data_IF_625979090695
#
_entry.id   IF_625979090695
#
_cell.length_a   1.000
_cell.length_b   1.000
_cell.length_c   1.000
_cell.angle_alpha   90.00
_cell.angle_beta   90.00
_cell.angle_gamma   90.00
#
_symmetry.space_group_name_H-M   'P 1'
#
loop_
_entity.id
_entity.type
_entity.pdbx_description
1 polymer ?
#
# COMPACT_ATOMS: atom_id res chain seq x y z
N UNK A 1 -2.53 3.63 20.36
CA UNK A 1 -1.38 2.65 20.32
C UNK A 1 -1.68 2.04 19.17
N UNK A 2 -0.31 2.11 18.19
CA UNK A 2 -0.63 0.94 16.86
C UNK A 2 -0.20 -0.33 17.42
N UNK A 3 -1.06 -1.57 17.38
CA UNK A 3 -1.01 -2.97 17.51
C UNK A 3 -0.07 -3.44 16.44
N UNK A 4 1.00 -4.39 17.05
CA UNK A 4 2.06 -4.62 16.14
C UNK A 4 1.58 -5.84 16.24
N UNK A 5 1.34 -7.07 15.17
CA UNK A 5 1.23 -8.56 15.60
C UNK A 5 2.56 -8.81 14.69
N UNK A 6 2.54 -10.25 14.85
CA UNK A 6 3.68 -10.64 14.47
C UNK A 6 3.39 -11.72 13.41
N UNK A 7 3.90 -11.84 12.27
CA UNK A 7 3.39 -12.49 11.18
C UNK A 7 4.69 -12.88 10.52
N UNK A 8 4.50 -14.74 9.91
CA UNK A 8 5.25 -14.97 9.66
C UNK A 8 5.11 -15.30 8.00
N UNK A 9 5.77 -15.40 6.96
CA UNK A 9 5.63 -15.18 6.12
C UNK A 9 6.33 -16.31 5.05
N UNK A 10 6.28 -16.89 3.93
CA UNK A 10 7.28 -18.13 3.49
C UNK A 10 7.35 -17.94 2.10
N UNK A 11 8.47 -16.99 2.25
CA UNK A 11 9.57 -16.49 0.81
C UNK A 11 9.09 -17.35 -0.87
N UNK A 12 8.58 -18.83 -0.23
CA UNK A 12 8.42 -19.44 -1.42
C UNK A 12 6.82 -19.96 -1.95
N UNK A 13 6.15 -19.56 -0.94
CA UNK A 13 5.00 -19.79 -1.45
C UNK A 13 3.86 -18.43 -1.19
N UNK A 14 4.38 -17.51 -0.62
CA UNK A 14 3.50 -16.45 0.13
C UNK A 14 3.04 -17.00 0.84
N UNK A 15 2.41 -17.99 1.64
CA UNK A 15 1.88 -18.71 2.81
C UNK A 15 2.19 -17.16 3.88
N UNK A 16 1.30 -16.92 4.60
CA UNK A 16 1.46 -15.95 5.89
C UNK A 16 0.57 -16.74 6.93
N UNK A 17 0.87 -16.68 8.30
CA UNK A 17 0.29 -16.78 9.43
C UNK A 17 0.63 -16.16 10.61
N UNK A 18 0.06 -15.78 11.56
CA UNK A 18 -0.16 -15.28 12.88
C UNK A 18 1.13 -17.08 13.47
N UNK A 19 2.14 -16.72 14.15
CA UNK A 19 2.76 -17.61 15.10
C UNK A 19 1.95 -18.08 16.22
N UNK A 20 1.20 -17.57 16.50
CA UNK A 20 0.37 -18.41 17.58
C UNK A 20 -1.01 -18.70 17.29
N UNK A 21 -1.34 -18.77 15.34
CA UNK A 21 -1.99 -19.54 14.91
C UNK A 21 -1.68 -21.04 14.71
N UNK A 22 -2.26 -22.16 15.26
CA UNK A 22 -1.25 -23.27 14.98
C UNK A 22 -2.81 -23.79 13.73
N UNK A 23 -2.59 -24.72 12.41
CA UNK A 23 -0.91 -25.10 11.96
C UNK A 23 -0.88 -24.24 11.35
N UNK A 24 0.79 -23.69 11.34
CA UNK A 24 1.41 -23.21 10.08
C UNK A 24 0.82 -22.95 8.91
N UNK A 25 0.54 -22.13 7.79
CA UNK A 25 0.02 -22.26 6.31
C UNK A 25 0.41 -22.50 5.63
N UNK A 26 2.24 -22.33 5.82
CA UNK A 26 3.10 -23.38 5.09
C UNK A 26 3.64 -24.80 5.58
N UNK A 27 2.98 -25.71 5.33
CA UNK A 27 4.05 -27.42 5.41
C UNK A 27 5.35 -27.84 5.04
N UNK A 28 5.84 -27.02 4.12
CA UNK A 28 7.58 -27.39 3.69
C UNK A 28 8.05 -26.28 4.21
N UNK A 29 8.94 -27.56 5.74
CA UNK A 29 10.25 -27.27 6.41
C UNK A 29 10.96 -26.75 5.74
N UNK A 30 11.42 -26.85 4.47
CA UNK A 30 12.25 -26.30 3.44
C UNK A 30 12.01 -24.85 2.91
N UNK A 31 11.14 -24.78 2.96
CA UNK A 31 10.69 -23.08 2.85
C UNK A 31 11.29 -22.19 3.90
N UNK A 32 11.93 -21.04 3.49
CA UNK A 32 12.70 -20.33 4.07
C UNK A 32 11.20 -19.50 5.02
N UNK A 33 11.31 -19.18 5.99
CA UNK A 33 10.02 -18.13 6.89
C UNK A 33 10.94 -17.47 7.86
N UNK A 34 10.09 -16.26 7.10
CA UNK A 34 10.72 -14.89 7.74
C UNK A 34 9.75 -14.34 8.82
N UNK A 35 10.34 -13.54 10.11
CA UNK A 35 8.93 -13.03 11.13
C UNK A 35 9.14 -11.79 10.32
N UNK A 36 7.86 -10.95 10.75
CA UNK A 36 7.43 -9.99 10.70
C UNK A 36 7.18 -9.33 11.55
N UNK A 37 7.37 -8.09 12.06
CA UNK A 37 6.61 -7.10 12.68
C UNK A 37 5.57 -6.76 11.90
N UNK A 38 4.69 -7.10 11.70
CA UNK A 38 3.29 -6.26 11.19
C UNK A 38 2.53 -5.36 11.78
N UNK A 39 2.67 -3.80 11.78
CA UNK A 39 1.87 -3.30 12.41
C UNK A 39 0.63 -2.71 11.73
N UNK A 40 -0.45 -2.42 12.41
CA UNK A 40 -2.05 -1.91 11.94
C UNK A 40 -1.67 -0.26 11.05
N UNK A 41 -1.81 -0.16 9.92
CA UNK A 41 -1.92 1.20 8.85
C UNK A 41 -3.01 1.65 9.32
N UNK A 42 -3.01 2.99 9.41
CA UNK A 42 -4.61 3.81 8.89
C UNK A 42 -5.00 3.21 7.62
N UNK A 43 -5.83 2.63 7.72
CA UNK A 43 -6.73 1.80 6.22
C UNK A 43 -7.79 3.37 5.67
N UNK A 44 -8.15 4.38 6.98
CA UNK A 44 -8.60 5.76 6.15
C UNK A 44 -7.41 6.55 5.90
N UNK A 45 -7.05 7.31 5.01
CA UNK A 45 -6.03 8.14 4.25
C UNK A 45 -6.84 9.10 3.77
N UNK A 46 -6.70 10.60 4.84
CA UNK A 46 -7.66 11.94 4.44
C UNK A 46 -6.08 12.97 3.54
N UNK A 47 -6.01 12.97 2.16
CA UNK A 47 -5.40 13.96 1.53
C UNK A 47 -5.79 15.42 2.10
N UNK A 48 -4.86 16.48 1.62
CA UNK A 48 -4.55 17.50 2.03
C UNK A 48 -5.09 18.27 1.75
N UNK A 49 -6.34 17.82 0.32
CA UNK A 49 -7.36 18.53 -0.11
C UNK A 49 -8.42 17.99 0.28
N UNK A 50 -8.80 17.36 1.49
CA UNK A 50 -9.67 16.77 2.13
C UNK A 50 -10.14 15.40 1.13
N UNK A 51 -9.30 14.89 0.47
CA UNK A 51 -10.11 13.68 -0.47
C UNK A 51 -9.94 12.40 0.17
N UNK A 52 -10.86 11.50 0.47
CA UNK A 52 -10.60 10.33 1.53
C UNK A 52 -10.34 9.24 0.47
N UNK A 53 -9.29 8.71 0.62
CA UNK A 53 -9.26 6.72 -0.17
C UNK A 53 -8.83 6.12 1.50
N UNK A 54 -8.74 4.91 1.11
CA UNK A 54 -8.61 3.74 1.49
C UNK A 54 -7.21 3.09 1.32
N UNK A 55 -6.37 2.69 2.32
CA UNK A 55 -4.90 2.19 1.89
C UNK A 55 -5.23 0.73 2.73
N UNK A 56 -4.41 -0.12 2.01
CA UNK A 56 -4.74 -1.70 1.94
C UNK A 56 -3.41 -2.19 2.09
N UNK A 57 -3.06 -3.49 2.49
CA UNK A 57 -2.20 -4.31 2.46
C UNK A 57 -2.46 -5.86 2.56
N UNK A 58 -1.82 -6.92 2.05
CA UNK A 58 -2.09 -8.32 2.10
C UNK A 58 -1.50 -8.89 3.25
N UNK A 59 -1.31 -8.37 4.34
CA UNK A 59 -0.91 -8.63 5.49
C UNK A 59 -1.87 -9.00 6.26
N UNK A 60 -3.21 -9.18 5.99
CA UNK A 60 -4.74 -10.09 6.43
C UNK A 60 -4.71 -11.20 6.29
N UNK A 61 -5.17 -11.74 7.21
CA UNK A 61 -5.77 -13.73 7.02
C UNK A 61 -6.70 -13.28 5.65
N UNK A 62 -7.13 -12.81 6.02
CA UNK A 62 -7.89 -12.46 4.81
C UNK A 62 -8.30 -10.94 3.82
N UNK A 63 -7.30 -11.08 2.37
CA UNK A 63 -6.91 -9.89 2.51
C UNK A 63 -8.13 -9.14 1.41
N UNK A 64 -8.94 -9.76 0.81
CA UNK A 64 -10.46 -9.67 0.75
C UNK A 64 -11.36 -9.16 1.26
N UNK A 65 -11.41 -9.15 2.83
CA UNK A 65 -12.56 -9.19 3.24
C UNK A 65 -12.37 -7.67 3.46
N UNK A 66 -14.19 -7.14 3.21
CA UNK A 66 -14.50 -5.87 3.56
C UNK A 66 -15.87 -5.95 4.15
N UNK A 67 -15.73 -4.96 4.97
CA UNK A 67 -17.84 -4.85 5.32
C UNK A 67 -18.10 -4.54 4.08
N UNK A 68 -17.91 -3.66 3.72
CA UNK A 68 -18.17 -3.05 1.89
C UNK A 68 -17.44 -3.01 1.02
N UNK A 69 -17.60 -3.70 0.43
CA UNK A 69 -16.00 -3.76 -1.07
C UNK A 69 -16.03 -2.29 -1.85
N UNK A 70 -14.87 -1.85 -1.73
CA UNK A 70 -14.79 -0.62 -3.18
C UNK A 70 -15.40 -0.68 -4.19
N UNK A 71 -15.48 0.55 -4.43
CA UNK A 71 -16.26 0.66 -6.16
C UNK A 71 -14.69 0.71 -6.62
N UNK A 72 -13.59 0.93 -6.86
CA UNK A 72 -12.59 0.67 -7.21
C UNK A 72 -11.45 0.49 -6.42
N UNK A 73 -10.57 -0.19 -6.81
CA UNK A 73 -9.25 -0.50 -6.44
C UNK A 73 -7.63 -0.22 -7.14
N UNK A 74 -6.48 0.31 -7.04
CA UNK A 74 -5.44 0.61 -7.43
C UNK A 74 -4.40 -0.29 -6.49
N UNK A 75 -4.08 -1.53 -6.67
CA UNK A 75 -3.11 -2.04 -6.45
C UNK A 75 -1.36 -2.04 -7.20
N UNK A 76 -0.89 -1.92 -6.60
CA UNK A 76 0.78 -1.81 -6.58
C UNK A 76 1.57 -3.27 -6.52
N UNK A 77 0.89 -4.35 -6.78
CA UNK A 77 1.28 -5.53 -6.79
C UNK A 77 0.28 -6.67 -7.28
N UNK A 78 0.70 -7.34 -8.75
CA UNK A 78 -0.06 -8.26 -9.24
C UNK A 78 -0.39 -8.90 -8.85
N UNK A 79 0.02 -9.76 -7.64
CA UNK A 79 -0.41 -10.91 -6.67
C UNK A 79 -1.82 -10.27 -6.01
N UNK A 80 -2.21 -9.28 -6.42
CA UNK A 80 -4.26 -9.19 -6.02
C UNK A 80 -5.18 -9.96 -6.99
N UNK A 81 -6.07 -10.15 -6.33
CA UNK A 81 -6.83 -10.46 -8.01
C UNK A 81 -8.20 -10.42 -6.94
N UNK A 82 -8.94 -8.70 -6.58
CA UNK A 82 -10.08 -9.18 -6.14
C UNK A 82 -10.86 -9.19 -6.75
N UNK A 83 -12.49 -9.07 -6.13
CA UNK A 83 -13.27 -9.76 -6.82
C UNK A 83 -13.92 -8.01 -7.42
N UNK A 84 -13.75 -7.03 -7.26
CA UNK A 84 -14.45 -5.77 -7.50
C UNK A 84 -13.54 -4.88 -8.81
N UNK A 85 -14.05 -4.03 -9.28
CA UNK A 85 -13.14 -3.36 -10.36
C UNK A 85 -12.04 -2.90 -9.68
N UNK A 86 -10.78 -3.19 -11.02
CA UNK A 86 -9.15 -2.39 -10.15
C UNK A 86 -8.84 -2.37 -11.47
N UNK A 87 -7.25 -1.66 -11.24
CA UNK A 87 -5.90 -1.72 -12.01
C UNK A 87 -5.23 -2.23 -10.93
N UNK A 88 -3.91 -2.57 -12.11
CA UNK A 88 -2.58 -2.55 -11.63
C UNK A 88 -2.20 -1.58 -11.81
N UNK A 89 -0.66 -1.20 -11.02
CA UNK A 89 0.31 -0.65 -11.64
C UNK A 89 1.51 -1.12 -11.31
N UNK A 90 2.49 -1.75 -12.47
CA UNK A 90 3.39 -2.16 -12.28
C UNK A 90 4.46 -1.19 -11.32
N UNK A 91 4.83 -1.43 -10.21
CA UNK A 91 5.63 -1.58 -9.47
C UNK A 91 6.56 -2.16 -8.63
N UNK A 92 8.05 -2.24 -8.49
CA UNK A 92 8.87 -3.00 -8.17
C UNK A 92 8.98 -3.31 -7.17
N UNK A 93 9.18 -4.48 -6.32
CA UNK A 93 9.13 -4.25 -4.76
C UNK A 93 10.41 -3.84 -4.17
N UNK A 94 10.43 -2.65 -3.26
CA UNK A 94 11.55 -1.66 -2.58
C UNK A 94 11.88 -0.69 -3.75
N UNK A 95 11.73 -1.22 -5.01
CA UNK A 95 11.88 0.10 -6.08
C UNK A 95 11.20 0.97 -6.49
N UNK A 96 11.00 1.87 -7.70
CA UNK A 96 10.14 2.85 -7.81
C UNK A 96 10.03 2.23 -9.33
N UNK A 97 8.94 2.85 -10.47
CA UNK A 97 8.28 2.31 -12.04
C UNK A 97 9.17 3.32 -13.01
N UNK A 98 9.70 2.50 -13.70
CA UNK A 98 10.48 3.00 -15.01
C UNK A 98 9.33 3.96 -15.68
N UNK A 99 8.08 4.12 -15.53
CA UNK A 99 7.37 5.39 -16.39
C UNK A 99 6.67 6.15 -15.23
N UNK A 100 7.18 7.39 -14.96
CA UNK A 100 6.70 8.07 -13.65
C UNK A 100 5.37 9.03 -14.79
N UNK A 101 5.10 9.08 -15.87
CA UNK A 101 4.04 9.47 -16.59
C UNK A 101 2.95 8.58 -16.43
N UNK A 102 3.01 7.60 -16.63
CA UNK A 102 1.67 6.39 -16.26
C UNK A 102 1.24 6.46 -14.66
N UNK A 103 2.64 6.34 -13.31
CA UNK A 103 2.08 6.56 -12.43
C UNK A 103 0.98 7.72 -12.11
N UNK A 104 1.61 9.34 -12.80
CA UNK A 104 0.59 10.40 -12.16
C UNK A 104 -0.95 10.31 -12.74
N UNK A 105 -0.91 9.52 -13.97
CA UNK A 105 -2.11 8.97 -14.96
C UNK A 105 -3.02 7.90 -14.03
N UNK A 106 -2.30 7.46 -13.15
CA UNK A 106 -3.29 6.00 -12.58
C UNK A 106 -3.56 6.83 -11.06
N UNK A 107 -2.55 7.65 -10.26
CA UNK A 107 -3.10 8.40 -9.55
C UNK A 107 -4.09 9.43 -9.50
N UNK A 108 -3.92 10.14 -10.72
CA UNK A 108 -4.86 11.12 -11.32
C UNK A 108 -5.73 10.54 -10.83
N UNK A 109 -6.60 9.02 -11.84
CA UNK A 109 -7.92 8.78 -11.98
C UNK A 109 -7.90 7.92 -10.72
N UNK A 110 -7.38 7.56 -10.17
CA UNK A 110 -7.80 7.36 -8.33
C UNK A 110 -8.64 8.46 -7.70
N UNK A 111 -7.41 9.59 -8.11
CA UNK A 111 -7.88 10.95 -7.36
C UNK A 111 -9.40 11.19 -7.44
N UNK A 112 -9.28 11.46 -9.23
CA UNK A 112 -10.76 11.83 -9.98
C UNK A 112 -11.81 10.60 -9.08
N UNK A 113 -11.63 9.49 -9.33
CA UNK A 113 -12.87 8.34 -8.33
C UNK A 113 -13.45 8.98 -7.38
N UNK A 114 -12.48 9.07 -6.51
CA UNK A 114 -12.57 9.39 -5.30
C UNK A 114 -13.12 10.76 -4.83
N UNK A 115 -12.65 11.87 -5.91
CA UNK A 115 -13.79 12.80 -5.79
C UNK A 115 -15.07 12.97 -6.19
N UNK A 116 -15.65 12.03 -6.80
CA UNK A 116 -16.78 12.06 -7.51
C UNK A 116 -17.22 10.89 -6.36
N UNK A 117 -17.10 10.72 -5.24
CA UNK A 117 -18.21 9.77 -4.43
C UNK A 117 -17.40 8.70 -4.25
N UNK A 118 -16.44 7.70 -5.06
CA UNK A 118 -16.74 6.25 -5.23
C UNK A 118 -15.34 6.41 -3.91
N UNK A 119 -15.91 4.59 -3.35
CA UNK A 119 -15.18 4.63 -2.20
C UNK A 119 -13.55 3.92 -3.17
N UNK A 120 -12.54 4.37 -2.93
CA UNK A 120 -11.59 3.92 -3.40
C UNK A 120 -10.31 3.10 -2.56
N UNK A 121 -9.21 2.59 -3.06
CA UNK A 121 -8.65 1.64 -2.18
C UNK A 121 -7.10 1.65 -2.95
N UNK A 122 -6.17 1.95 -2.04
CA UNK A 122 -5.09 1.75 -2.85
C UNK A 122 -4.11 0.55 -1.99
N UNK A 123 -2.94 -0.20 -2.59
CA UNK A 123 -1.93 -1.13 -1.68
C UNK A 123 -1.41 -1.71 -2.44
N UNK A 124 -0.41 -2.39 -1.70
CA UNK A 124 0.54 -2.77 -1.93
C UNK A 124 0.81 -4.31 -1.18
N UNK A 125 1.67 -5.26 -0.93
CA UNK A 125 1.87 -6.71 -0.30
C UNK A 125 2.30 -5.79 1.27
N UNK A 126 2.79 -5.26 1.43
CA UNK A 126 3.56 -4.74 2.80
C UNK A 126 2.44 -3.43 3.28
N UNK A 127 1.78 -2.84 2.53
CA UNK A 127 1.28 -1.73 2.73
C UNK A 127 2.46 -0.98 2.62
N UNK A 128 4.07 -0.89 3.16
CA UNK A 128 4.85 0.51 3.37
C UNK A 128 5.42 1.03 2.11
N UNK A 129 6.36 0.48 1.64
CA UNK A 129 7.24 1.14 0.62
C UNK A 129 6.38 1.85 -0.41
N UNK A 130 5.71 1.12 -1.32
CA UNK A 130 5.06 1.01 -2.54
C UNK A 130 3.81 1.90 -1.80
N UNK A 131 2.91 1.61 -1.20
CA UNK A 131 1.66 1.83 -0.95
C UNK A 131 1.96 3.23 -0.40
N UNK A 132 3.51 3.40 0.68
CA UNK A 132 3.33 4.81 1.30
C UNK A 132 4.19 5.47 0.11
N UNK A 133 4.65 5.55 -0.68
CA UNK A 133 5.11 6.53 -1.92
C UNK A 133 4.12 6.47 -2.51
N UNK A 134 3.29 6.03 -3.22
CA UNK A 134 1.85 6.21 -4.39
C UNK A 134 1.36 7.42 -3.14
N UNK A 135 0.93 7.55 -1.88
CA UNK A 135 -0.01 8.00 -0.77
C UNK A 135 0.80 9.27 -0.89
N UNK A 136 2.51 9.29 -0.83
CA UNK A 136 3.34 11.17 -0.89
C UNK A 136 3.08 11.60 -2.31
N UNK A 137 3.07 10.89 -3.43
CA UNK A 137 2.52 11.64 -4.62
C UNK A 137 0.95 11.57 -4.93
N UNK A 138 0.42 10.68 -4.09
CA UNK A 138 -1.04 11.60 -4.11
C UNK A 138 -1.22 12.86 -3.10
N UNK A 139 -0.31 13.00 -2.10
CA UNK A 139 -0.88 13.89 -1.30
C UNK A 139 0.28 15.48 -2.06
N UNK A 140 0.97 15.43 -2.90
CA UNK A 140 1.51 15.97 -3.81
C UNK A 140 0.90 16.60 -4.64
N UNK A 141 0.20 15.71 -5.57
CA UNK A 141 -0.70 16.06 -6.37
C UNK A 141 -2.09 16.90 -5.61
N UNK A 142 -2.24 16.85 -4.28
CA UNK A 142 -3.28 17.19 -3.49
C UNK A 142 -2.66 18.56 -2.98
N UNK A 143 -1.75 19.15 -2.94
CA UNK A 143 -0.44 20.60 -2.72
C UNK A 143 0.01 20.47 -1.90
N UNK A 144 0.36 18.77 -1.10
CA UNK A 144 1.74 18.92 0.05
C UNK A 144 2.95 18.97 -0.71
N UNK A 145 3.23 20.27 0.03
CA UNK A 145 5.06 20.27 -0.48
C UNK A 145 5.85 18.80 -0.95
N UNK A 146 6.79 18.91 -1.66
CA UNK A 146 7.44 17.94 -2.20
C UNK A 146 8.39 17.32 -1.25
N UNK A 147 9.09 18.25 -0.44
CA UNK A 147 9.60 18.02 0.73
C UNK A 147 9.34 17.49 1.90
N UNK A 148 7.85 17.55 1.80
CA UNK A 148 7.65 17.45 3.32
C UNK A 148 6.58 16.06 3.35
N UNK A 149 6.21 15.15 1.96
CA UNK A 149 5.45 14.32 1.46
C UNK A 149 5.62 13.23 2.52
N UNK A 150 6.86 12.95 2.26
CA UNK A 150 7.40 11.79 3.00
C UNK A 150 7.17 11.54 4.03
N UNK A 151 7.16 12.90 5.03
CA UNK A 151 7.03 13.28 6.59
C UNK A 151 5.54 13.21 6.80
N UNK A 152 4.51 13.84 5.70
CA UNK A 152 3.39 13.62 5.77
C UNK A 152 2.80 12.52 5.90
N UNK A 153 2.98 11.43 4.98
CA UNK A 153 2.48 10.06 4.60
C UNK A 153 3.03 9.58 6.17
N UNK A 154 4.54 9.65 6.89
CA UNK A 154 4.88 8.90 7.96
C UNK A 154 4.14 8.79 9.25
N UNK A 155 3.67 10.32 9.09
CA UNK A 155 2.94 10.91 10.29
C UNK A 155 1.26 10.26 10.45
N UNK A 156 0.65 10.61 8.60
CA UNK A 156 -0.77 10.20 9.03
C UNK A 156 -0.86 8.92 8.46
N UNK A 157 -0.06 7.62 7.89
CA UNK A 157 -0.57 6.84 7.70
C UNK A 157 -0.01 5.28 8.07
N UNK A 158 1.94 5.68 8.23
CA UNK A 158 2.42 4.87 8.72
C UNK A 158 3.94 5.20 8.61
N UNK A 159 4.46 4.73 10.01
CA UNK A 159 5.82 5.50 10.51
C UNK A 159 7.09 5.19 9.71
N UNK A 160 6.71 3.55 8.84
CA UNK A 160 7.67 2.86 8.04
C UNK A 160 7.48 3.06 6.65
N UNK A 161 6.40 4.15 6.29
CA UNK A 161 5.71 4.48 4.93
C UNK A 161 7.46 4.93 3.94
N UNK A 162 7.57 4.41 3.31
CA UNK A 162 8.38 5.19 2.31
C UNK A 162 9.55 4.28 2.83
N UNK A 163 10.33 2.84 1.90
CA UNK A 163 11.31 2.42 2.76
C UNK A 163 12.67 2.64 2.07
N UNK A 164 12.93 3.26 0.85
CA UNK A 164 14.32 3.08 0.01
C UNK A 164 14.26 4.75 -0.23
N UNK A 165 15.69 5.15 -0.24
CA UNK A 165 16.11 6.43 -0.79
C UNK A 165 15.55 6.82 -1.93
N UNK A 166 15.27 5.64 -2.97
CA UNK A 166 15.20 5.92 -4.16
C UNK A 166 12.97 5.99 -4.49
N UNK A 167 12.69 5.53 -3.17
CA UNK A 167 11.29 5.76 -3.08
C UNK A 167 10.76 6.80 -2.66
N UNK A 168 11.80 7.85 -2.27
CA UNK A 168 11.67 8.96 -1.65
C UNK A 168 12.36 10.05 -2.41
N UNK A 169 13.07 9.42 -3.41
CA UNK A 169 13.88 10.87 -4.50
C UNK A 169 12.58 10.60 -5.52
N UNK A 170 11.75 9.52 -5.72
CA UNK A 170 11.13 9.25 -6.37
C UNK A 170 9.95 10.37 -6.47
N UNK A 171 9.03 10.32 -4.95
CA UNK A 171 8.20 10.83 -4.62
C UNK A 171 8.56 12.75 -4.89
N UNK A 172 9.67 13.12 -4.22
CA UNK A 172 9.74 14.05 -4.16
C UNK A 172 10.42 14.65 -5.59
N UNK A 173 10.81 14.03 -6.59
CA UNK A 173 10.31 14.64 -8.08
C UNK A 173 9.56 14.05 -9.10
N UNK A 174 8.09 13.91 -8.52
CA UNK A 174 7.04 13.86 -9.10
C UNK A 174 6.65 15.22 -9.76
N UNK A 175 6.60 15.03 -10.84
CA UNK A 175 6.49 16.31 -11.58
C UNK A 175 4.60 15.77 -12.59
N UNK A 176 3.96 17.19 -12.13
CA UNK A 176 2.53 17.34 -12.27
C UNK A 176 2.91 17.73 -13.78
#
# INVERSE_FOLDING_TARGET
MVETRIVIVCNQCGAFWDPAAEPASCRDSRHDHHRFESHLHRSRVVLPDSTELTAVSFGSVDPYARDVPPDFGLYLDERWRPPWPHEYLDWPDFGVPDDPVLVVAALESLLGRARAGQRVEIGCYGGHGRTGTALACLAILCGQAPGEAVSWVRAGYCERAVETDEQEAFARNLTS
#
